data_IF_395332189913
#
_entry.id   IF_395332189913
#
_cell.length_a   1.000
_cell.length_b   1.000
_cell.length_c   1.000
_cell.angle_alpha   90.00
_cell.angle_beta   90.00
_cell.angle_gamma   90.00
#
_symmetry.space_group_name_H-M   'P 1'
#
loop_
_entity.id
_entity.type
_entity.pdbx_description
1 polymer ?
#
# COMPACT_ATOMS: atom_id res chain seq x y z
N UNK A 1 19.96 -8.57 -1.55
CA UNK A 1 18.90 -9.02 -1.19
C UNK A 1 17.84 -9.47 -1.27
N UNK A 2 17.11 -8.89 -2.62
CA UNK A 2 15.77 -9.85 -2.93
C UNK A 2 16.06 -11.33 -3.48
N UNK A 3 17.33 -11.05 -3.99
CA UNK A 3 17.34 -12.36 -5.13
C UNK A 3 17.97 -13.61 -3.70
N UNK A 4 18.52 -12.71 -2.44
CA UNK A 4 19.05 -13.47 -0.98
C UNK A 4 17.73 -13.95 -0.19
N UNK A 5 16.55 -13.19 -0.26
CA UNK A 5 15.38 -13.66 0.23
C UNK A 5 14.63 -14.66 -0.50
N UNK A 6 14.78 -14.67 -1.99
CA UNK A 6 14.45 -15.77 -2.63
C UNK A 6 15.29 -17.19 -2.38
N UNK A 7 16.32 -16.75 -2.40
CA UNK A 7 17.25 -17.96 -2.17
C UNK A 7 17.30 -18.82 -0.72
N UNK A 8 17.04 -17.70 0.13
CA UNK A 8 16.59 -18.05 1.59
C UNK A 8 15.17 -18.67 1.79
N UNK A 9 14.00 -18.49 0.77
CA UNK A 9 12.79 -18.81 0.88
C UNK A 9 12.60 -20.21 0.44
N UNK A 10 13.63 -20.19 -0.90
CA UNK A 10 13.44 -21.62 -1.11
C UNK A 10 14.43 -23.15 -0.55
N UNK A 11 15.75 -22.14 0.09
CA UNK A 11 15.90 -22.85 0.83
C UNK A 11 15.06 -23.75 2.29
N UNK A 12 14.36 -22.57 2.46
CA UNK A 12 13.37 -23.01 3.59
C UNK A 12 12.28 -23.70 3.33
N UNK A 13 11.73 -23.81 2.26
CA UNK A 13 11.11 -24.68 1.50
C UNK A 13 11.54 -25.79 1.20
N UNK A 14 12.73 -25.98 0.81
CA UNK A 14 13.02 -27.69 0.40
C UNK A 14 13.31 -28.20 1.14
N UNK A 15 13.74 -27.26 2.83
CA UNK A 15 14.33 -28.07 3.76
C UNK A 15 12.93 -28.16 4.90
N UNK A 16 12.03 -27.57 4.53
CA UNK A 16 10.81 -27.85 4.93
C UNK A 16 9.56 -28.67 4.23
N UNK A 17 9.71 -28.99 3.28
CA UNK A 17 8.30 -29.34 1.78
C UNK A 17 8.99 -30.23 0.72
N UNK A 18 10.58 -30.11 0.97
CA UNK A 18 11.23 -31.13 -0.01
C UNK A 18 11.33 -30.83 -1.15
N UNK A 19 12.03 -31.16 -2.20
CA UNK A 19 12.64 -30.33 -3.59
C UNK A 19 11.31 -30.60 -4.93
N UNK A 20 10.43 -31.16 -4.62
CA UNK A 20 8.97 -31.17 -5.60
C UNK A 20 8.41 -29.79 -4.97
N UNK A 21 8.16 -29.46 -4.03
CA UNK A 21 7.37 -28.14 -3.24
C UNK A 21 8.49 -26.43 -3.35
N UNK A 22 9.81 -27.15 -3.29
CA UNK A 22 10.96 -26.01 -4.04
C UNK A 22 10.62 -25.62 -5.08
N UNK A 23 10.46 -26.32 -6.28
CA UNK A 23 10.52 -26.40 -7.85
C UNK A 23 8.96 -26.01 -7.88
N UNK A 24 7.60 -26.04 -7.29
CA UNK A 24 6.52 -24.95 -7.31
C UNK A 24 6.50 -24.13 -7.00
N UNK A 25 7.27 -23.51 -5.79
CA UNK A 25 7.93 -22.40 -5.50
C UNK A 25 8.23 -21.66 -6.28
N UNK A 26 9.02 -21.68 -6.77
CA UNK A 26 10.05 -21.31 -7.95
C UNK A 26 9.37 -21.20 -8.87
N UNK A 27 8.79 -21.93 -9.74
CA UNK A 27 8.06 -22.14 -10.74
C UNK A 27 6.89 -20.52 -10.10
N UNK A 28 6.12 -20.64 -9.66
CA UNK A 28 5.24 -19.28 -8.51
C UNK A 28 6.04 -18.27 -8.53
N UNK A 29 7.57 -18.17 -8.41
CA UNK A 29 7.97 -16.78 -7.99
C UNK A 29 8.20 -16.62 -9.85
N UNK A 30 9.00 -17.58 -10.81
CA UNK A 30 8.50 -17.00 -12.10
C UNK A 30 7.56 -16.85 -12.51
N UNK A 31 6.66 -17.51 -12.35
CA UNK A 31 5.34 -17.01 -13.06
C UNK A 31 5.11 -15.30 -12.60
N UNK A 32 5.18 -15.32 -11.02
CA UNK A 32 4.71 -14.02 -10.99
C UNK A 32 5.95 -12.70 -11.65
N UNK A 33 7.01 -13.24 -11.84
CA UNK A 33 8.08 -12.59 -12.35
C UNK A 33 7.95 -12.27 -13.81
N UNK A 34 7.40 -13.66 -13.99
CA UNK A 34 7.11 -12.88 -16.02
C UNK A 34 5.73 -12.14 -16.68
N UNK A 35 4.46 -13.03 -15.06
CA UNK A 35 3.01 -11.80 -15.69
C UNK A 35 3.43 -10.14 -14.90
N UNK A 36 4.55 -10.13 -14.50
CA UNK A 36 4.72 -8.58 -14.28
C UNK A 36 5.18 -8.16 -16.10
N UNK A 37 5.27 -8.74 -17.03
CA UNK A 37 6.02 -8.66 -18.29
C UNK A 37 5.11 -8.38 -19.00
N UNK A 38 3.77 -8.92 -19.22
CA UNK A 38 3.07 -9.08 -20.38
C UNK A 38 1.49 -8.16 -20.25
N UNK A 39 2.11 -6.75 -20.24
CA UNK A 39 1.26 -5.61 -20.32
C UNK A 39 1.63 -4.68 -21.29
N UNK A 40 1.81 -4.95 -22.84
CA UNK A 40 2.32 -4.36 -23.54
C UNK A 40 1.87 -4.41 -24.73
N UNK A 41 1.15 -2.90 -25.23
CA UNK A 41 0.53 -2.26 -26.78
C UNK A 41 0.03 -1.18 -26.54
N UNK A 42 0.11 -0.29 -26.88
CA UNK A 42 0.74 0.16 -28.79
C UNK A 42 1.12 1.41 -28.50
N UNK A 43 2.14 1.45 -30.02
CA UNK A 43 2.88 2.82 -30.31
C UNK A 43 2.37 4.10 -30.44
N UNK A 44 3.79 4.90 -30.60
CA UNK A 44 3.66 5.62 -31.65
C UNK A 44 5.23 6.32 -31.84
N UNK A 45 5.75 6.97 -32.82
CA UNK A 45 7.26 7.71 -33.35
C UNK A 45 7.05 9.17 -33.11
N UNK A 46 8.27 9.89 -32.40
CA UNK A 46 8.72 11.18 -33.59
C UNK A 46 10.11 11.57 -33.34
N UNK A 47 11.22 11.40 -33.63
CA UNK A 47 12.03 12.41 -34.42
C UNK A 47 12.61 13.15 -33.78
N UNK A 48 14.19 13.52 -33.88
CA UNK A 48 15.06 14.29 -33.07
C UNK A 48 15.50 15.49 -33.23
N UNK A 49 15.87 16.79 -32.96
CA UNK A 49 16.49 17.20 -33.08
C UNK A 49 17.14 18.50 -31.95
N UNK A 50 18.75 18.73 -32.05
CA UNK A 50 19.21 19.51 -31.44
C UNK A 50 19.24 19.99 -29.81
N UNK A 51 20.91 20.21 -29.64
CA UNK A 51 20.97 20.71 -27.93
C UNK A 51 21.32 21.89 -27.44
N UNK A 52 20.19 22.22 -26.28
CA UNK A 52 20.62 23.12 -25.85
C UNK A 52 21.62 22.86 -24.38
N UNK A 53 22.27 23.35 -24.20
CA UNK A 53 23.42 23.33 -23.29
C UNK A 53 22.79 23.27 -21.77
N UNK A 54 23.40 22.19 -20.66
CA UNK A 54 23.24 21.93 -19.72
C UNK A 54 23.95 22.70 -18.60
N UNK A 55 23.92 23.60 -17.72
CA UNK A 55 24.49 23.92 -16.64
C UNK A 55 24.38 22.59 -15.15
N UNK A 56 24.71 21.92 -15.28
CA UNK A 56 24.85 21.18 -13.84
C UNK A 56 24.69 21.28 -12.90
N UNK A 57 24.08 20.63 -12.14
CA UNK A 57 24.02 21.31 -10.54
C UNK A 57 24.58 19.56 -10.12
N UNK A 58 26.00 19.37 -9.70
CA UNK A 58 26.64 18.40 -9.69
C UNK A 58 26.34 17.20 -8.50
N UNK A 59 26.24 18.26 -7.66
CA UNK A 59 26.15 17.45 -6.21
C UNK A 59 24.53 16.33 -6.84
N UNK A 60 23.53 17.61 -6.96
CA UNK A 60 21.76 16.72 -7.47
C UNK A 60 22.41 15.16 -8.17
N UNK A 61 22.85 15.68 -9.69
CA UNK A 61 23.25 14.77 -10.32
C UNK A 61 24.26 13.94 -9.92
N UNK A 62 25.28 14.08 -8.91
CA UNK A 62 26.17 12.33 -8.34
C UNK A 62 24.70 12.03 -7.60
N UNK A 63 24.26 12.42 -6.60
CA UNK A 63 23.03 11.38 -5.65
C UNK A 63 22.39 11.14 -6.42
N UNK A 64 21.89 11.54 -8.07
CA UNK A 64 20.63 10.59 -8.61
C UNK A 64 21.47 9.21 -9.52
N UNK A 65 22.77 9.47 -10.11
CA UNK A 65 23.81 8.55 -10.27
C UNK A 65 23.53 7.21 -9.40
N UNK A 66 24.14 7.74 -7.99
CA UNK A 66 24.26 6.70 -6.82
C UNK A 66 22.91 6.01 -6.99
N UNK A 67 21.86 6.51 -6.70
CA UNK A 67 20.55 6.63 -6.94
C UNK A 67 20.07 5.43 -8.01
N UNK A 68 20.49 5.53 -9.05
CA UNK A 68 20.77 4.53 -10.46
C UNK A 68 21.44 3.05 -10.07
N UNK A 69 22.73 3.40 -10.00
CA UNK A 69 23.99 2.59 -9.35
C UNK A 69 23.44 1.46 -8.79
N UNK A 70 22.79 2.22 -7.32
CA UNK A 70 22.30 0.85 -6.28
C UNK A 70 21.01 0.35 -7.12
N UNK A 71 19.94 1.00 -7.85
CA UNK A 71 18.89 0.28 -8.47
C UNK A 71 19.10 -0.36 -9.75
N UNK A 72 20.46 -0.45 -10.36
CA UNK A 72 20.62 -0.96 -11.48
C UNK A 72 21.19 -2.54 -11.20
N UNK A 73 21.54 -2.60 -10.09
CA UNK A 73 21.62 -3.60 -9.48
C UNK A 73 20.57 -4.71 -9.08
N UNK A 74 19.89 -4.21 -8.54
CA UNK A 74 18.53 -4.75 -8.19
C UNK A 74 17.87 -5.24 -9.39
N UNK A 75 17.68 -4.52 -10.20
CA UNK A 75 16.91 -4.22 -11.63
C UNK A 75 17.51 -5.38 -12.78
N UNK A 76 18.62 -5.97 -12.71
CA UNK A 76 19.38 -7.02 -13.43
C UNK A 76 18.43 -8.47 -13.77
N UNK A 77 17.63 -7.54 -15.09
CA UNK A 77 17.33 -9.03 -15.66
C UNK A 77 15.63 -8.48 -15.91
N UNK A 78 15.44 -8.06 -15.18
CA UNK A 78 13.60 -7.30 -14.93
C UNK A 78 13.27 -6.34 -16.33
N UNK A 79 13.94 -6.18 -16.93
CA UNK A 79 14.19 -5.14 -18.10
C UNK A 79 14.45 -5.98 -19.71
N UNK A 80 14.81 -6.93 -19.30
CA UNK A 80 15.11 -8.02 -20.01
C UNK A 80 14.31 -8.18 -21.32
N UNK A 81 13.36 -8.19 -21.32
CA UNK A 81 11.91 -8.65 -22.10
C UNK A 81 11.75 -6.65 -22.65
N UNK A 82 11.80 -5.88 -22.29
CA UNK A 82 11.58 -4.19 -22.11
C UNK A 82 11.99 -3.70 -23.83
N UNK A 83 11.19 -3.61 -24.67
CA UNK A 83 11.67 -2.96 -25.83
C UNK A 83 11.88 -1.66 -25.28
N UNK A 84 11.65 -0.82 -24.07
CA UNK A 84 11.76 0.58 -24.32
C UNK A 84 12.74 0.85 -24.74
N UNK A 85 13.05 2.29 -25.11
CA UNK A 85 14.79 2.54 -25.74
C UNK A 85 15.16 4.33 -25.21
N UNK A 86 15.73 4.87 -24.32
CA UNK A 86 16.21 5.62 -24.29
C UNK A 86 17.72 6.11 -25.45
N UNK A 87 17.39 6.84 -26.38
CA UNK A 87 17.94 7.33 -27.28
C UNK A 87 17.79 5.86 -28.08
N UNK A 88 19.71 5.53 -28.34
CA UNK A 88 19.97 4.56 -29.72
C UNK A 88 20.04 3.47 -28.71
N UNK A 89 20.06 3.57 -27.47
CA UNK A 89 19.91 1.93 -26.83
C UNK A 89 18.55 1.76 -26.13
N UNK A 90 18.95 0.45 -25.50
CA UNK A 90 17.63 -0.09 -24.78
C UNK A 90 18.08 0.16 -23.66
N UNK A 91 16.64 -0.01 -22.86
CA UNK A 91 16.62 -0.39 -21.31
C UNK A 91 17.76 -0.73 -20.68
N UNK A 92 17.62 -2.08 -21.38
CA UNK A 92 18.58 -3.28 -21.13
C UNK A 92 19.83 -2.72 -20.82
N UNK A 93 20.53 -2.28 -22.24
CA UNK A 93 22.07 -1.57 -22.48
C UNK A 93 22.42 -0.48 -21.40
N UNK A 94 21.66 0.23 -21.13
CA UNK A 94 21.67 1.09 -20.56
C UNK A 94 21.68 0.65 -18.69
N UNK A 95 20.99 -0.06 -18.62
CA UNK A 95 21.21 -0.63 -16.97
C UNK A 95 21.81 -2.03 -16.79
N UNK A 96 23.16 -2.05 -17.79
CA UNK A 96 23.78 -3.25 -17.02
C UNK A 96 24.64 -2.90 -16.49
N UNK A 97 24.21 -4.18 -14.59
CA UNK A 97 25.84 -3.33 -14.03
C UNK A 97 27.40 -3.25 -13.92
N UNK A 98 27.94 -3.78 -15.45
CA UNK A 98 29.39 -3.71 -15.58
C UNK A 98 29.26 -2.34 -16.46
N UNK A 99 28.87 -2.10 -17.37
CA UNK A 99 28.51 -0.62 -18.23
C UNK A 99 28.61 0.50 -17.08
N UNK A 100 27.62 0.09 -16.30
CA UNK A 100 27.25 1.82 -14.84
C UNK A 100 28.28 2.13 -13.89
N UNK A 101 29.11 0.94 -14.06
CA UNK A 101 30.37 1.58 -13.35
C UNK A 101 30.89 2.71 -14.09
N UNK A 102 30.92 2.72 -15.38
CA UNK A 102 31.88 3.73 -16.10
C UNK A 102 31.11 5.46 -15.69
N UNK A 103 32.08 6.12 -15.60
CA UNK A 103 31.23 7.50 -15.45
C UNK A 103 30.87 7.76 -16.94
N UNK A 104 31.72 7.85 -17.83
CA UNK A 104 31.32 8.35 -19.32
C UNK A 104 29.86 7.60 -19.31
N UNK A 105 29.57 6.33 -19.11
CA UNK A 105 28.08 5.60 -19.13
C UNK A 105 27.15 6.43 -18.43
N UNK A 106 27.22 6.59 -17.20
CA UNK A 106 26.35 7.82 -16.37
C UNK A 106 26.34 8.58 -16.67
N UNK A 107 27.18 9.47 -17.68
CA UNK A 107 26.81 10.37 -18.02
C UNK A 107 26.00 10.63 -19.36
N UNK A 108 26.15 9.58 -20.25
CA UNK A 108 25.36 9.63 -21.59
C UNK A 108 24.05 8.92 -21.25
N UNK A 109 24.07 8.45 -20.15
CA UNK A 109 22.88 7.83 -19.82
C UNK A 109 22.03 8.98 -19.33
N UNK A 110 22.45 10.02 -17.97
CA UNK A 110 21.79 10.65 -17.67
C UNK A 110 21.25 11.88 -18.91
N UNK A 111 22.00 12.30 -20.05
CA UNK A 111 21.71 12.68 -20.78
C UNK A 111 20.64 12.60 -21.47
N UNK A 112 21.28 11.44 -21.82
CA UNK A 112 19.54 10.48 -22.95
C UNK A 112 18.73 10.63 -22.08
N UNK A 113 18.28 10.37 -20.58
CA UNK A 113 17.30 10.42 -19.77
C UNK A 113 16.85 12.17 -19.41
N UNK A 114 17.54 12.90 -19.59
CA UNK A 114 17.10 14.36 -19.72
C UNK A 114 16.24 14.74 -20.62
N UNK A 115 16.99 14.36 -21.89
CA UNK A 115 15.85 14.86 -23.59
C UNK A 115 15.03 13.29 -23.90
N UNK A 116 14.73 12.42 -22.63
CA UNK A 116 13.34 11.11 -23.02
C UNK A 116 12.15 11.74 -22.92
N UNK A 117 11.74 12.22 -23.55
CA UNK A 117 9.79 12.42 -23.25
C UNK A 117 9.33 10.93 -24.04
N UNK A 118 7.82 10.67 -23.41
CA UNK A 118 7.66 11.66 -22.64
C UNK A 118 7.71 10.84 -20.97
N UNK A 119 8.92 10.38 -20.77
CA UNK A 119 9.58 9.81 -19.51
C UNK A 119 10.14 11.49 -18.40
N UNK A 120 10.82 12.24 -19.22
CA UNK A 120 11.33 13.36 -18.70
C UNK A 120 10.19 14.39 -19.03
N UNK A 121 9.70 15.05 -18.54
CA UNK A 121 9.59 16.72 -18.98
C UNK A 121 10.38 17.32 -18.09
N UNK A 122 11.26 18.70 -18.42
CA UNK A 122 12.29 19.08 -17.65
C UNK A 122 11.15 20.16 -16.98
N UNK A 123 11.45 20.45 -15.67
CA UNK A 123 10.97 21.71 -15.35
C UNK A 123 9.87 21.06 -14.43
N UNK A 124 8.95 20.41 -15.00
CA UNK A 124 8.04 19.50 -14.35
C UNK A 124 7.60 17.89 -13.95
N UNK A 125 8.00 17.93 -12.96
CA UNK A 125 8.31 16.42 -11.96
C UNK A 125 6.67 16.01 -12.00
N UNK A 126 5.48 16.91 -11.73
CA UNK A 126 4.45 16.27 -11.90
C UNK A 126 3.81 15.61 -13.10
N UNK A 127 4.17 16.21 -14.30
CA UNK A 127 3.98 15.61 -15.85
C UNK A 127 4.87 14.65 -16.23
N UNK A 128 6.02 14.27 -15.90
CA UNK A 128 7.22 13.00 -16.11
C UNK A 128 6.58 11.61 -15.52
N UNK A 129 6.59 11.08 -17.04
CA UNK A 129 5.84 9.29 -16.82
C UNK A 129 6.94 8.77 -15.68
N UNK A 130 8.24 9.08 -15.87
CA UNK A 130 9.17 8.39 -14.79
C UNK A 130 8.69 8.13 -13.11
N UNK A 131 8.08 9.90 -13.17
CA UNK A 131 7.87 9.98 -11.72
C UNK A 131 6.75 9.57 -11.42
N UNK A 132 5.83 9.38 -12.37
CA UNK A 132 4.20 9.13 -12.14
C UNK A 132 4.27 7.96 -12.04
N UNK A 133 4.91 6.85 -12.66
CA UNK A 133 5.22 5.23 -12.05
C UNK A 133 5.56 4.77 -11.30
N UNK A 134 6.69 5.34 -10.89
CA UNK A 134 7.16 5.77 -9.09
C UNK A 134 6.25 5.86 -8.15
N UNK A 135 5.33 6.70 -8.63
CA UNK A 135 4.38 7.45 -7.08
C UNK A 135 3.50 5.74 -6.82
N UNK A 136 2.12 5.95 -6.26
CA UNK A 136 1.26 5.02 -6.23
C UNK A 136 0.64 5.14 -7.36
N UNK A 137 0.45 3.87 -7.32
CA UNK A 137 -0.63 3.28 -8.61
C UNK A 137 0.26 3.35 -9.84
N UNK A 138 1.46 4.02 -9.84
CA UNK A 138 2.24 3.78 -10.67
C UNK A 138 3.11 2.09 -10.91
N UNK A 139 3.85 1.77 -12.11
CA UNK A 139 3.76 0.19 -12.33
C UNK A 139 5.31 -0.20 -11.54
N UNK A 140 5.91 0.97 -11.33
CA UNK A 140 7.22 0.93 -10.37
C UNK A 140 6.90 1.08 -9.49
N UNK A 141 6.08 1.50 -8.35
CA UNK A 141 5.71 1.36 -7.67
C UNK A 141 6.59 0.95 -6.58
N UNK A 142 7.38 1.69 -5.37
CA UNK A 142 7.73 0.89 -4.64
C UNK A 142 9.21 -0.04 -4.66
N UNK A 143 9.78 0.71 -6.12
CA UNK A 143 11.10 0.21 -6.22
C UNK A 143 12.05 1.67 -6.15
N UNK A 144 11.57 2.80 -5.59
CA UNK A 144 12.00 3.77 -5.03
C UNK A 144 11.69 3.97 -3.46
N UNK A 145 12.80 4.45 -2.69
CA UNK A 145 12.25 5.30 -1.51
C UNK A 145 11.88 7.03 -1.30
N UNK A 146 10.95 7.55 -1.02
CA UNK A 146 10.72 8.36 -0.81
C UNK A 146 11.56 9.53 -1.29
N UNK A 147 12.70 9.33 -0.11
CA UNK A 147 14.22 10.57 -0.46
C UNK A 147 14.85 10.17 -1.68
N UNK A 148 14.59 8.83 -2.19
CA UNK A 148 14.94 8.91 -3.51
C UNK A 148 14.00 9.66 -4.53
N UNK A 149 12.90 9.28 -4.55
CA UNK A 149 12.10 9.83 -5.53
C UNK A 149 11.71 11.47 -5.51
N UNK A 150 12.35 11.56 -3.93
CA UNK A 150 12.74 13.25 -3.85
C UNK A 150 13.82 14.12 -4.32
N UNK A 151 14.78 13.24 -4.85
CA UNK A 151 16.22 13.47 -5.88
C UNK A 151 15.55 13.41 -6.57
N UNK A 152 15.22 12.94 -7.15
CA UNK A 152 14.54 12.31 -8.83
C UNK A 152 13.65 13.87 -9.28
N UNK A 153 13.08 14.11 -8.39
CA UNK A 153 11.68 14.88 -8.79
C UNK A 153 12.86 16.77 -8.63
N UNK A 154 13.60 17.04 -7.86
CA UNK A 154 14.12 18.02 -7.80
C UNK A 154 14.98 18.14 -9.05
N UNK A 155 15.61 16.89 -9.28
CA UNK A 155 16.74 16.81 -10.23
C UNK A 155 15.71 17.16 -11.66
N UNK A 156 14.41 16.80 -11.80
CA UNK A 156 13.54 17.08 -13.09
C UNK A 156 13.44 18.52 -13.28
N UNK A 157 12.68 18.92 -11.86
CA UNK A 157 11.97 20.50 -11.34
C UNK A 157 13.41 21.50 -12.10
N UNK A 158 14.70 21.38 -11.81
CA UNK A 158 16.05 22.06 -12.37
C UNK A 158 16.49 21.93 -13.42
N UNK A 159 15.96 21.28 -14.60
CA UNK A 159 16.18 21.23 -15.21
C UNK A 159 15.59 21.78 -16.00
N UNK A 160 14.72 23.35 -15.72
CA UNK A 160 14.53 24.38 -16.50
C UNK A 160 15.04 25.82 -15.65
N UNK A 161 15.83 26.00 -15.73
CA UNK A 161 16.61 27.97 -15.01
C UNK A 161 17.15 27.74 -16.63
N UNK A 162 16.01 28.67 -17.26
CA UNK A 162 16.37 29.39 -18.60
C UNK A 162 15.26 29.98 -19.48
N UNK A 163 14.37 30.61 -19.00
CA UNK A 163 13.60 31.98 -19.38
C UNK A 163 12.83 32.45 -18.76
N UNK A 164 12.73 33.59 -17.81
CA UNK A 164 11.74 34.31 -17.22
C UNK A 164 11.44 34.79 -18.70
N UNK A 165 10.58 34.56 -19.17
CA UNK A 165 9.01 35.51 -19.52
C UNK A 165 7.22 35.17 -19.49
N UNK A 166 6.95 35.13 -18.73
CA UNK A 166 5.38 36.09 -18.91
C UNK A 166 4.35 35.25 -19.61
N UNK A 167 3.44 34.90 -18.29
CA UNK A 167 1.83 35.21 -18.77
C UNK A 167 1.42 34.23 -20.12
N UNK A 168 0.48 33.20 -19.95
CA UNK A 168 -0.87 33.62 -20.09
C UNK A 168 -1.74 32.37 -19.46
N UNK A 169 -2.32 32.89 -18.85
CA UNK A 169 -3.70 32.32 -18.26
C UNK A 169 -4.97 31.75 -20.06
N UNK A 170 -5.11 30.81 -19.82
CA UNK A 170 -6.59 30.72 -20.76
C UNK A 170 -7.33 29.26 -19.92
N UNK A 171 -8.55 29.36 -19.46
CA UNK A 171 -9.31 28.29 -19.53
C UNK A 171 -9.57 27.92 -20.55
N UNK A 172 -10.00 26.66 -21.12
CA UNK A 172 -11.02 25.98 -21.77
C UNK A 172 -11.55 24.64 -21.04
N UNK A 173 -12.12 24.73 -19.91
CA UNK A 173 -13.51 23.51 -20.10
C UNK A 173 -14.17 23.32 -21.26
N UNK A 174 -13.43 21.20 -21.71
CA UNK A 174 -14.48 21.18 -22.58
C UNK A 174 -15.42 19.87 -21.30
N UNK A 175 -16.50 19.96 -20.78
CA UNK A 175 -17.41 18.88 -20.88
C UNK A 175 -17.40 17.71 -22.10
N UNK A 176 -17.18 16.50 -21.82
CA UNK A 176 -17.63 15.70 -22.64
C UNK A 176 -18.98 14.62 -21.66
N UNK A 177 -20.04 14.88 -21.99
CA UNK A 177 -21.54 13.86 -21.86
C UNK A 177 -21.03 12.53 -22.24
N UNK A 178 -21.11 11.31 -21.58
CA UNK A 178 -21.33 10.28 -21.72
C UNK A 178 -22.39 9.17 -21.57
N UNK A 179 -23.41 8.81 -22.62
CA UNK A 179 -24.59 8.57 -22.35
C UNK A 179 -24.79 7.21 -22.65
N UNK A 180 -24.94 6.25 -21.05
CA UNK A 180 -24.99 4.88 -20.48
C UNK A 180 -26.06 4.41 -21.59
N UNK A 181 -25.35 3.41 -22.50
CA UNK A 181 -26.59 2.20 -23.32
C UNK A 181 -26.81 1.24 -22.38
N UNK A 182 -28.00 0.87 -21.68
CA UNK A 182 -28.77 -0.37 -20.66
C UNK A 182 -28.37 -1.52 -21.94
N UNK A 183 -28.22 -2.46 -21.23
CA UNK A 183 -28.79 -4.15 -20.90
C UNK A 183 -28.87 -4.47 -20.13
N UNK A 184 -29.77 -5.25 -20.86
CA UNK A 184 -30.59 -6.48 -19.17
C UNK A 184 -30.64 -7.34 -19.30
N UNK A 185 -30.27 -8.65 -18.41
CA UNK A 185 -30.89 -9.88 -18.25
C UNK A 185 -29.76 -10.73 -18.31
N UNK A 186 -29.88 -11.71 -17.42
CA UNK A 186 -30.82 -12.16 -16.26
C UNK A 186 -30.33 -12.94 -15.39
N UNK A 187 -31.31 -13.34 -14.52
CA UNK A 187 -31.22 -14.23 -12.96
C UNK A 187 -30.53 -15.47 -12.53
N UNK A 188 -29.92 -15.43 -11.63
CA UNK A 188 -29.84 -16.60 -11.16
C UNK A 188 -30.13 -15.84 -9.38
N UNK A 189 -30.81 -16.56 -8.45
CA UNK A 189 -31.63 -17.28 -7.42
C UNK A 189 -30.70 -16.13 -6.12
N UNK A 190 -30.88 -14.97 -5.65
CA UNK A 190 -31.20 -14.57 -4.27
C UNK A 190 -31.30 -15.18 -3.18
N UNK A 191 -31.46 -15.48 -2.61
CA UNK A 191 -31.73 -15.74 -0.97
C UNK A 191 -31.33 -14.91 0.19
N UNK A 192 -32.50 -14.12 0.57
CA UNK A 192 -33.27 -13.41 1.67
C UNK A 192 -31.94 -11.94 2.11
N UNK A 193 -32.32 -10.87 1.51
CA UNK A 193 -31.07 -9.94 2.05
C UNK A 193 -31.77 -8.90 1.92
N UNK A 194 -33.26 -9.03 2.72
CA UNK A 194 -34.12 -8.25 2.87
C UNK A 194 -33.95 -7.51 4.40
N UNK A 195 -33.39 -7.57 5.21
CA UNK A 195 -32.52 -7.08 6.69
C UNK A 195 -31.45 -6.11 7.44
N UNK A 196 -30.36 -6.35 6.07
CA UNK A 196 -28.85 -5.88 6.57
C UNK A 196 -29.34 -4.29 6.47
N UNK A 197 -28.91 -3.94 7.68
CA UNK A 197 -28.94 -2.19 7.72
C UNK A 197 -27.03 -1.84 7.41
N UNK A 198 -27.76 -0.99 6.30
CA UNK A 198 -26.56 -0.38 5.71
C UNK A 198 -25.36 0.14 6.97
N UNK A 199 -24.39 0.16 6.67
CA UNK A 199 -23.48 1.01 7.49
C UNK A 199 -23.58 2.51 7.54
N UNK A 200 -22.91 2.87 8.82
CA UNK A 200 -23.06 4.21 8.96
C UNK A 200 -22.08 4.79 7.81
N UNK A 201 -22.52 5.82 7.60
CA UNK A 201 -21.71 6.51 6.23
C UNK A 201 -20.50 6.61 6.91
N UNK A 202 -19.28 6.15 6.37
CA UNK A 202 -17.72 6.00 6.68
C UNK A 202 -17.18 8.04 6.24
N UNK A 203 -18.00 8.64 7.07
CA UNK A 203 -17.81 10.01 6.76
C UNK A 203 -16.02 10.11 7.39
N UNK A 204 -15.71 11.53 7.10
CA UNK A 204 -13.99 11.61 7.48
C UNK A 204 -14.64 12.34 9.04
N UNK A 205 -13.86 12.22 10.12
CA UNK A 205 -14.00 12.14 11.40
C UNK A 205 -13.21 13.31 11.09
N UNK A 206 -13.68 14.91 11.70
CA UNK A 206 -13.21 15.97 11.55
C UNK A 206 -12.08 15.54 13.32
N UNK A 207 -10.61 15.66 12.96
CA UNK A 207 -10.05 15.41 13.96
C UNK A 207 -9.62 16.53 14.99
N UNK A 208 -10.42 15.61 16.11
CA UNK A 208 -10.67 16.39 17.63
C UNK A 208 -11.77 16.36 18.51
N UNK A 209 -12.65 15.32 17.52
CA UNK A 209 -14.10 15.73 18.05
C UNK A 209 -14.12 14.13 18.80
N UNK A 210 -13.46 13.49 19.10
CA UNK A 210 -13.48 12.35 20.40
C UNK A 210 -13.55 12.91 22.22
N UNK A 211 -14.51 13.76 22.06
CA UNK A 211 -14.65 14.01 23.94
C UNK A 211 -14.59 12.72 24.54
N UNK A 212 -14.07 12.65 25.82
CA UNK A 212 -13.76 12.15 27.08
C UNK A 212 -14.97 12.67 27.61
N UNK A 213 -16.55 11.72 27.20
CA UNK A 213 -17.56 12.12 28.22
C UNK A 213 -17.94 10.99 29.14
N UNK A 214 -17.32 9.84 29.01
CA UNK A 214 -18.39 8.86 29.52
C UNK A 214 -16.62 7.62 30.08
N UNK A 215 -16.77 7.52 31.27
CA UNK A 215 -15.34 6.07 31.18
C UNK A 215 -16.17 4.81 31.03
N UNK A 216 -15.47 3.99 29.72
CA UNK A 216 -15.86 3.06 28.88
C UNK A 216 -15.12 1.78 29.46
N UNK A 217 -15.88 0.99 30.03
CA UNK A 217 -15.13 0.01 30.48
C UNK A 217 -15.23 -1.27 29.53
N UNK A 218 -14.13 -1.95 29.14
CA UNK A 218 -13.97 -3.11 28.15
C UNK A 218 -14.06 -4.29 28.57
N UNK A 219 -14.66 -5.57 28.76
CA UNK A 219 -14.74 -6.55 29.09
C UNK A 219 -13.18 -7.63 27.95
N UNK A 220 -12.09 -7.42 28.92
CA UNK A 220 -10.70 -7.62 28.35
C UNK A 220 -10.67 -9.09 28.04
N UNK A 221 -11.35 -10.49 28.25
CA UNK A 221 -11.91 -11.82 27.91
C UNK A 221 -12.51 -11.61 26.35
N UNK A 222 -12.96 -10.52 25.89
CA UNK A 222 -13.51 -10.29 24.61
C UNK A 222 -12.32 -9.51 23.68
N UNK A 223 -11.85 -8.60 24.31
CA UNK A 223 -10.99 -7.31 23.64
C UNK A 223 -9.56 -7.86 23.38
N UNK A 224 -8.80 -8.61 23.98
CA UNK A 224 -7.82 -9.48 23.84
C UNK A 224 -7.59 -10.38 22.78
N UNK A 225 -8.64 -10.89 22.59
CA UNK A 225 -8.65 -11.90 21.36
C UNK A 225 -9.03 -11.36 19.96
N UNK A 226 -9.55 -10.56 19.87
CA UNK A 226 -10.15 -9.43 19.03
C UNK A 226 -9.32 -8.50 18.42
N UNK A 227 -8.56 -7.49 19.75
CA UNK A 227 -7.35 -6.82 19.31
C UNK A 227 -6.05 -7.10 18.50
N UNK A 228 -5.91 -8.15 19.20
CA UNK A 228 -4.62 -8.87 18.34
C UNK A 228 -5.31 -9.89 16.69
N UNK A 229 -6.08 -10.37 16.84
CA UNK A 229 -6.34 -11.16 15.52
C UNK A 229 -6.92 -10.09 14.14
N UNK A 230 -7.33 -8.70 14.83
CA UNK A 230 -7.48 -7.85 13.77
C UNK A 230 -6.37 -7.13 13.32
N UNK A 231 -5.20 -7.10 13.65
CA UNK A 231 -3.82 -6.86 12.87
C UNK A 231 -3.90 -7.27 12.02
N UNK A 232 -4.22 -8.53 12.13
CA UNK A 232 -3.47 -10.31 10.99
C UNK A 232 -4.31 -10.10 10.41
N UNK A 233 -5.91 -9.30 10.02
CA UNK A 233 -7.10 -9.67 9.28
C UNK A 233 -6.80 -9.25 7.44
N UNK A 234 -5.86 -8.77 7.28
CA UNK A 234 -5.08 -8.53 5.81
C UNK A 234 -4.45 -8.42 5.41
N UNK A 235 -3.22 -8.70 6.46
CA UNK A 235 -1.69 -9.14 5.84
C UNK A 235 -1.62 -10.12 5.01
N UNK A 236 -2.36 -11.60 4.91
CA UNK A 236 -2.44 -12.13 3.79
C UNK A 236 -2.86 -12.04 2.62
N UNK A 237 -3.55 -10.52 2.40
CA UNK A 237 -3.83 -10.06 1.11
C UNK A 237 -2.78 -9.38 0.25
N UNK A 238 -1.56 -8.98 1.22
CA UNK A 238 -0.44 -8.38 0.01
C UNK A 238 1.04 -9.53 -0.32
N UNK A 239 0.03 -10.81 0.31
CA UNK A 239 1.29 -11.86 -0.02
C UNK A 239 1.11 -12.38 -1.65
N UNK A 240 0.19 -11.93 -2.35
CA UNK A 240 0.01 -11.64 -3.92
C UNK A 240 0.53 -10.47 -4.54
N UNK A 241 1.48 -9.47 -4.48
CA UNK A 241 2.02 -8.33 -5.42
C UNK A 241 1.17 -8.38 -6.39
N UNK A 242 0.47 -8.80 -7.64
CA UNK A 242 -0.46 -8.89 -8.19
C UNK A 242 -1.45 -7.58 -7.84
N UNK A 243 -1.97 -8.17 -6.53
CA UNK A 243 -3.16 -7.62 -6.33
C UNK A 243 -2.90 -6.19 -5.64
N UNK A 244 -2.13 -5.82 -4.98
CA UNK A 244 -1.60 -4.59 -4.69
C UNK A 244 -1.70 -3.55 -5.85
N UNK A 245 -1.63 -3.47 -6.81
CA UNK A 245 -1.67 -2.89 -7.60
C UNK A 245 -2.74 -2.03 -8.07
N UNK A 246 -3.77 -2.17 -7.97
CA UNK A 246 -5.33 -1.53 -8.23
C UNK A 246 -5.36 -0.87 -6.90
N UNK A 247 -6.27 -0.36 -7.28
CA UNK A 247 -6.62 1.32 -6.07
C UNK A 247 -7.03 0.80 -4.73
N UNK A 248 -7.78 -0.08 -4.71
CA UNK A 248 -8.39 -0.99 -3.57
C UNK A 248 -7.17 -1.94 -2.98
N UNK A 249 -6.36 -2.45 -3.91
CA UNK A 249 -5.02 -3.16 -3.29
C UNK A 249 -3.66 -1.99 -2.45
N UNK A 250 -3.89 -1.08 -3.02
CA UNK A 250 -2.96 0.60 -2.47
C UNK A 250 -3.54 0.53 -1.00
N UNK A 251 -5.11 1.01 -1.09
CA UNK A 251 -5.99 1.41 -0.37
C UNK A 251 -5.48 0.37 1.14
N UNK A 252 -5.30 -1.23 0.58
CA UNK A 252 -4.97 -2.34 1.92
C UNK A 252 -3.82 -2.17 2.02
N UNK A 253 -2.50 -1.66 1.78
CA UNK A 253 -1.46 -0.98 1.78
C UNK A 253 -1.24 -0.47 2.68
N UNK A 254 -2.23 0.78 2.63
CA UNK A 254 -2.67 2.33 3.67
C UNK A 254 -2.92 1.40 4.74
N UNK A 255 -4.03 1.02 4.81
CA UNK A 255 -4.56 0.50 5.94
C UNK A 255 -3.35 -0.34 6.98
N UNK A 256 -2.81 -1.47 6.33
CA UNK A 256 -1.49 -1.74 7.26
C UNK A 256 -0.64 -1.17 7.77
N UNK A 257 -0.22 -0.33 6.93
CA UNK A 257 1.27 0.27 7.14
C UNK A 257 0.54 1.07 8.60
N UNK A 258 -0.51 1.58 8.37
CA UNK A 258 -0.97 2.50 9.73
C UNK A 258 -1.11 1.59 10.73
N UNK A 259 -1.58 0.35 10.79
CA UNK A 259 -1.36 -0.70 11.58
C UNK A 259 -0.56 -1.03 12.09
N UNK A 260 1.12 -0.82 11.11
CA UNK A 260 2.10 -1.61 11.61
C UNK A 260 3.12 -0.40 12.26
N UNK A 261 2.29 0.90 12.47
CA UNK A 261 3.15 1.76 13.06
C UNK A 261 3.62 3.31 11.46
N UNK A 262 3.88 2.53 10.81
CA UNK A 262 4.36 3.18 9.69
C UNK A 262 4.06 4.76 9.17
N UNK A 263 4.94 5.64 9.42
CA UNK A 263 4.00 6.65 8.69
C UNK A 263 3.78 7.00 8.17
N UNK A 264 2.83 8.32 8.08
CA UNK A 264 1.77 8.66 6.98
C UNK A 264 2.38 8.68 5.58
N UNK A 265 1.56 7.93 4.34
CA UNK A 265 2.23 8.03 2.90
C UNK A 265 2.45 9.13 2.48
N UNK A 266 3.84 9.21 1.93
CA UNK A 266 4.51 9.94 1.26
C UNK A 266 3.94 9.36 -0.70
N UNK A 267 4.57 10.27 -1.51
CA UNK A 267 4.58 9.76 -3.19
C UNK A 267 4.40 8.90 -3.30
N UNK A 268 5.64 8.14 -3.03
CA UNK A 268 6.06 6.62 -2.92
C UNK A 268 5.85 6.31 -1.43
N UNK A 269 5.62 4.52 -1.22
CA UNK A 269 6.14 3.78 -0.16
C UNK A 269 7.51 3.94 0.41
N UNK A 270 7.48 4.76 1.73
CA UNK A 270 8.59 4.64 2.24
C UNK A 270 8.86 3.52 2.75
N UNK A 271 10.21 2.86 2.19
CA UNK A 271 10.70 1.44 2.07
C UNK A 271 11.16 0.81 3.83
N UNK A 272 12.47 0.33 3.87
CA UNK A 272 12.83 -0.16 5.35
C UNK A 272 13.16 1.15 6.02
N UNK A 273 13.83 1.72 5.40
CA UNK A 273 13.80 3.09 6.85
C UNK A 273 12.89 3.36 7.93
N UNK A 274 11.62 2.87 7.58
CA UNK A 274 10.39 3.06 8.89
C UNK A 274 10.94 1.91 9.82
N UNK A 275 10.91 0.68 8.68
CA UNK A 275 11.22 -0.28 9.57
C UNK A 275 11.69 -0.70 11.31
N UNK A 276 12.96 0.25 10.93
CA UNK A 276 13.87 0.58 11.76
C UNK A 276 13.48 1.42 12.71
N UNK A 277 12.10 2.21 12.61
CA UNK A 277 12.02 3.26 13.63
C UNK A 277 10.71 2.37 15.25
N UNK A 278 11.87 2.76 16.20
CA UNK A 278 11.00 2.45 17.69
C UNK A 278 10.24 3.72 17.78
N UNK A 279 10.03 4.64 17.43
CA UNK A 279 9.64 5.18 18.02
C UNK A 279 7.55 5.71 17.13
N UNK A 280 7.42 4.58 17.26
CA UNK A 280 5.72 5.22 16.33
C UNK A 280 5.46 3.33 16.36
N UNK A 281 4.82 3.21 17.92
CA UNK A 281 3.96 1.66 17.77
C UNK A 281 3.06 1.54 16.90
N UNK A 282 2.80 0.62 16.20
CA UNK A 282 1.68 -0.12 15.39
C UNK A 282 0.85 -0.83 16.64
N UNK A 283 -0.50 -1.07 16.33
CA UNK A 283 -1.40 -1.84 16.73
C UNK A 283 -1.22 -2.99 17.84
N UNK A 284 -0.04 -3.84 17.38
CA UNK A 284 0.29 -5.24 18.20
C UNK A 284 0.78 -4.40 19.64
N UNK A 285 2.15 -3.39 19.13
CA UNK A 285 2.75 -2.67 20.56
C UNK A 285 1.88 -2.11 21.31
N UNK A 286 0.88 -1.21 20.64
CA UNK A 286 -0.47 -0.74 21.52
C UNK A 286 -1.15 -1.89 22.48
N UNK A 287 -1.65 -2.78 21.92
CA UNK A 287 -2.36 -4.05 22.63
C UNK A 287 -0.92 -4.99 23.56
N UNK A 288 0.29 -4.92 23.71
CA UNK A 288 1.26 -5.04 24.79
C UNK A 288 1.06 -3.86 25.65
N UNK A 289 0.95 -2.81 25.24
CA UNK A 289 1.18 -1.51 26.30
C UNK A 289 -0.22 -1.79 26.82
N UNK A 290 -1.23 -2.09 26.48
CA UNK A 290 -2.46 -2.40 27.90
C UNK A 290 -2.73 -3.54 28.17
N UNK A 291 -2.08 -4.46 27.74
CA UNK A 291 -1.73 -5.42 28.83
C UNK A 291 -0.78 -5.32 29.46
N UNK A 292 0.17 -4.70 30.00
CA UNK A 292 1.32 -3.74 30.84
C UNK A 292 0.88 -3.67 31.47
N UNK A 293 -0.06 -2.69 31.31
CA UNK A 293 -0.86 -1.19 32.09
C UNK A 293 -2.01 -2.37 32.99
N UNK A 294 -2.09 -2.78 32.73
CA UNK A 294 -3.52 -4.10 33.60
C UNK A 294 -2.47 -5.04 33.81
N UNK A 295 -1.46 -5.15 33.86
CA UNK A 295 -0.61 -6.11 35.12
C UNK A 295 -0.92 -7.50 34.32
N UNK A 296 -1.30 -7.44 33.19
CA UNK A 296 -1.39 -9.00 32.46
C UNK A 296 -0.29 -9.35 31.80
N UNK A 297 0.26 -10.90 31.80
CA UNK A 297 1.16 -11.22 31.41
C UNK A 297 0.95 -10.91 29.48
N UNK A 298 2.67 -10.82 29.18
CA UNK A 298 3.01 -10.43 28.05
C UNK A 298 2.83 -11.70 26.80
N UNK A 299 1.97 -11.59 26.41
CA UNK A 299 1.80 -13.34 24.59
C UNK A 299 3.32 -13.15 24.71
N UNK A 300 3.58 -14.65 23.83
CA UNK A 300 4.89 -14.68 22.95
C UNK A 300 4.35 -14.43 21.44
N UNK A 301 2.77 -14.87 21.35
CA UNK A 301 2.33 -15.38 19.70
C UNK A 301 1.03 -15.31 20.22
N UNK A 302 0.06 -14.82 18.92
CA UNK A 302 -1.18 -14.42 18.98
C UNK A 302 -2.09 -16.38 19.65
N UNK A 303 -1.43 -17.18 19.21
CA UNK A 303 -1.69 -18.45 20.26
C UNK A 303 -2.07 -19.03 21.45
N UNK A 304 -0.82 -17.96 21.58
CA UNK A 304 -1.41 -17.90 23.72
C UNK A 304 -2.42 -16.89 23.70
N UNK A 305 -2.39 -15.99 23.08
CA UNK A 305 -4.14 -15.13 23.09
C UNK A 305 -5.09 -15.42 23.34
N UNK A 306 -4.54 -16.46 22.06
CA UNK A 306 -6.44 -17.68 21.70
C UNK A 306 -6.82 -18.36 22.86
N UNK A 307 -5.59 -18.96 23.75
CA UNK A 307 -5.26 -20.20 24.55
C UNK A 307 -5.81 -19.61 25.71
N UNK A 308 -5.25 -17.93 26.16
CA UNK A 308 -6.01 -17.49 27.49
C UNK A 308 -7.23 -17.08 27.27
N UNK A 309 -7.72 -16.49 26.55
CA UNK A 309 -8.90 -15.85 25.87
C UNK A 309 -9.67 -16.18 24.62
N UNK A 310 -10.16 -17.68 24.79
CA UNK A 310 -10.72 -18.05 23.71
C UNK A 310 -11.99 -17.46 23.39
N UNK A 311 -11.90 -16.85 21.98
CA UNK A 311 -13.46 -16.92 20.83
C UNK A 311 -13.28 -17.14 20.02
N UNK A 312 -14.35 -17.81 19.92
CA UNK A 312 -14.70 -18.62 18.72
C UNK A 312 -15.18 -17.15 17.30
N UNK A 313 -15.25 -16.23 17.56
CA UNK A 313 -14.80 -15.17 16.80
C UNK A 313 -13.87 -14.77 16.28
N UNK A 314 -12.55 -14.71 17.35
CA UNK A 314 -11.34 -14.66 16.62
C UNK A 314 -10.67 -15.56 15.63
N UNK A 315 -10.99 -16.98 16.30
CA UNK A 315 -11.08 -18.12 14.98
C UNK A 315 -11.54 -18.02 13.83
N UNK A 316 -12.83 -17.77 13.80
CA UNK A 316 -13.35 -17.31 12.54
C UNK A 316 -12.59 -16.48 11.66
N UNK A 317 -12.19 -15.06 12.35
CA UNK A 317 -11.75 -14.00 11.75
C UNK A 317 -10.48 -14.77 10.92
N UNK A 318 -9.63 -15.31 11.76
CA UNK A 318 -8.01 -16.13 11.28
C UNK A 318 -8.80 -17.02 9.85
N UNK A 319 -9.70 -17.66 10.02
CA UNK A 319 -10.21 -19.05 8.89
C UNK A 319 -10.50 -17.71 7.60
N UNK A 320 -11.17 -16.45 7.86
CA UNK A 320 -11.25 -15.69 6.77
C UNK A 320 -10.00 -15.35 6.35
N UNK A 321 -9.20 -14.65 6.94
CA UNK A 321 -8.22 -13.92 6.71
C UNK A 321 -6.69 -14.98 6.05
N UNK A 322 -6.83 -16.09 6.02
CA UNK A 322 -6.70 -17.57 5.37
C UNK A 322 -6.63 -17.99 3.38
N UNK A 323 -8.30 -16.96 3.61
CA UNK A 323 -8.55 -16.78 2.43
C UNK A 323 -8.76 -14.94 1.59
N UNK A 324 -7.91 -14.21 1.59
CA UNK A 324 -8.11 -13.14 1.77
C UNK A 324 -8.68 -12.16 0.62
N UNK A 325 -8.28 -12.76 -0.35
CA UNK A 325 -8.87 -12.55 -1.71
C UNK A 325 -10.51 -13.04 -2.00
N UNK A 326 -10.79 -14.39 -1.67
CA UNK A 326 -12.29 -15.23 -1.74
C UNK A 326 -12.87 -14.27 -0.64
N UNK A 327 -12.85 -13.32 0.74
CA UNK A 327 -13.22 -12.45 1.49
C UNK A 327 -13.13 -11.55 1.79
N UNK A 328 -12.36 -10.63 0.60
CA UNK A 328 -12.08 -9.12 1.12
C UNK A 328 -12.92 -7.97 1.26
N UNK A 329 -14.39 -8.33 0.59
CA UNK A 329 -15.33 -7.36 1.32
C UNK A 329 -16.02 -7.75 2.71
N UNK A 330 -16.25 -8.80 2.75
CA UNK A 330 -15.90 -9.45 4.39
C UNK A 330 -15.07 -8.89 5.32
N UNK A 331 -13.57 -9.33 5.13
CA UNK A 331 -12.99 -8.39 6.02
C UNK A 331 -12.71 -7.17 6.28
N UNK A 332 -12.86 -6.31 5.29
CA UNK A 332 -12.94 -5.54 5.14
C UNK A 332 -14.53 -3.96 5.87
N UNK A 333 -15.61 -4.88 5.44
CA UNK A 333 -16.94 -4.88 6.73
C UNK A 333 -16.12 -5.31 8.02
N UNK A 334 -15.26 -6.64 8.41
CA UNK A 334 -15.15 -6.70 10.11
C UNK A 334 -14.40 -5.57 10.19
N UNK A 335 -13.33 -4.91 9.82
CA UNK A 335 -12.25 -4.05 9.47
C UNK A 335 -12.73 -2.76 10.45
N UNK A 336 -14.24 -2.63 9.53
CA UNK A 336 -14.94 -1.10 9.77
C UNK A 336 -15.56 -1.21 11.21
N UNK A 337 -15.75 -2.26 11.71
CA UNK A 337 -16.54 -2.80 13.05
C UNK A 337 -15.20 -2.54 14.07
N UNK A 338 -13.83 -2.93 13.75
CA UNK A 338 -12.83 -2.90 14.35
C UNK A 338 -12.28 -1.30 14.29
N UNK A 339 -12.54 -0.47 13.75
CA UNK A 339 -11.81 0.64 13.74
C UNK A 339 -13.21 0.93 14.87
N UNK A 340 -13.93 1.44 14.85
CA UNK A 340 -15.26 2.10 15.98
C UNK A 340 -14.51 0.99 17.42
N UNK A 341 -14.31 0.21 17.60
CA UNK A 341 -13.46 -0.59 19.10
C UNK A 341 -12.53 0.75 18.92
N UNK A 342 -11.18 0.69 18.10
CA UNK A 342 -9.95 1.62 18.27
C UNK A 342 -10.66 2.96 19.05
N UNK A 343 -11.70 3.62 18.38
CA UNK A 343 -12.20 4.93 18.51
C UNK A 343 -12.25 4.88 20.08
N UNK A 344 -13.28 3.67 20.59
CA UNK A 344 -13.31 3.22 21.76
C UNK A 344 -12.35 3.50 22.81
N UNK A 345 -11.44 2.48 22.30
CA UNK A 345 -10.43 2.77 23.28
C UNK A 345 -9.60 4.33 23.17
N UNK A 346 -9.11 4.71 22.31
CA UNK A 346 -8.80 6.32 22.09
C UNK A 346 -9.15 7.30 23.07
N UNK A 347 -10.70 7.20 23.64
CA UNK A 347 -11.52 7.96 24.68
C UNK A 347 -11.42 7.17 25.98
N UNK A 348 -10.80 6.05 26.26
CA UNK A 348 -10.57 5.24 27.21
C UNK A 348 -9.25 6.18 27.92
N UNK A 349 -8.97 5.09 29.29
CA UNK A 349 -8.12 5.03 29.86
C UNK A 349 -6.72 3.81 29.57
N UNK A 350 -7.06 3.01 28.71
CA UNK A 350 -6.48 1.69 28.73
C UNK A 350 -4.96 2.32 27.83
N UNK A 351 -4.99 2.99 27.34
CA UNK A 351 -3.66 3.45 26.77
C UNK A 351 -2.95 4.61 27.10
N UNK A 352 -1.73 4.82 27.58
CA UNK A 352 -1.40 6.37 27.17
C UNK A 352 -1.35 7.52 26.04
N UNK A 353 -2.24 8.51 27.15
CA UNK A 353 -1.87 10.17 26.14
C UNK A 353 -1.35 9.84 24.70
N UNK A 354 -0.24 9.43 24.71
CA UNK A 354 1.15 9.43 23.65
C UNK A 354 0.34 8.74 22.56
N UNK A 355 0.33 7.36 23.20
CA UNK A 355 0.28 6.03 22.75
C UNK A 355 -1.61 6.00 21.91
N UNK A 356 -2.21 7.00 22.63
CA UNK A 356 -4.12 7.03 22.25
C UNK A 356 -4.01 7.92 21.07
N UNK A 357 -3.08 9.07 21.34
CA UNK A 357 -3.00 10.14 19.82
C UNK A 357 -2.19 9.31 19.02
N UNK A 358 -1.48 8.39 19.10
CA UNK A 358 -0.90 7.80 17.94
C UNK A 358 -2.43 6.83 17.38
N UNK A 359 -2.93 6.30 18.20
CA UNK A 359 -3.80 5.13 18.02
C UNK A 359 -5.14 6.22 16.78
N UNK A 360 -5.50 7.51 17.61
CA UNK A 360 -6.04 8.20 16.56
C UNK A 360 -6.11 8.73 15.21
N UNK A 361 -4.53 8.74 14.72
CA UNK A 361 -3.96 8.99 13.94
C UNK A 361 -4.62 7.66 13.17
N UNK A 362 -4.12 6.57 13.60
CA UNK A 362 -4.35 5.13 12.89
C UNK A 362 -5.67 4.60 12.46
N UNK A 363 -6.36 5.56 13.09
CA UNK A 363 -7.89 5.17 13.66
C UNK A 363 -8.77 5.76 11.75
N UNK A 364 -8.06 7.07 11.75
CA UNK A 364 -8.58 8.62 10.51
C UNK A 364 -7.82 7.59 9.48
N UNK A 365 -6.53 7.37 9.09
CA UNK A 365 -5.84 6.72 8.31
C UNK A 365 -6.93 5.81 7.57
N UNK A 366 -6.81 4.72 8.71
CA UNK A 366 -7.86 3.08 8.52
C UNK A 366 -8.79 3.82 7.89
N UNK A 367 -9.83 4.22 8.01
CA UNK A 367 -11.18 5.40 7.28
C UNK A 367 -10.77 5.77 6.48
N UNK A 368 -10.03 6.40 6.03
CA UNK A 368 -9.78 6.98 4.59
C UNK A 368 -9.34 6.27 3.63
N UNK A 369 -8.79 5.14 3.82
CA UNK A 369 -8.41 4.16 2.86
C UNK A 369 -9.15 2.80 2.77
N UNK A 370 -10.32 2.83 3.86
CA UNK A 370 -11.38 1.74 3.60
C UNK A 370 -12.18 2.61 2.95
N UNK A 371 -12.68 4.23 3.05
CA UNK A 371 -13.54 4.86 2.39
C UNK A 371 -13.45 4.28 0.70
N UNK A 372 -12.12 4.57 0.33
CA UNK A 372 -11.54 4.18 -1.18
C UNK A 372 -12.29 2.68 -1.33
N UNK A 373 -11.72 1.73 -0.55
CA UNK A 373 -12.11 0.64 -0.92
C UNK A 373 -14.10 -0.20 -1.01
N UNK A 374 -14.67 1.32 -0.04
CA UNK A 374 -15.89 0.67 0.12
C UNK A 374 -16.80 1.28 -1.31
N UNK A 375 -16.05 2.40 -1.92
CA UNK A 375 -16.68 3.34 -2.81
C UNK A 375 -16.63 2.65 -4.05
N UNK A 376 -15.50 1.51 -4.09
CA UNK A 376 -14.96 0.33 -5.24
C UNK A 376 -16.27 -0.56 -4.93
N UNK A 377 -16.50 -0.92 -3.72
CA UNK A 377 -17.30 -2.30 -3.79
C UNK A 377 -19.18 -1.71 -3.65
N UNK A 378 -19.10 -0.96 -3.70
CA UNK A 378 -20.10 -0.40 -4.18
C UNK A 378 -20.87 -0.26 -5.52
N UNK A 379 -19.90 -0.38 -6.16
CA UNK A 379 -19.94 -0.77 -8.19
C UNK A 379 -20.38 -1.99 -8.64
N UNK A 380 -20.55 -3.14 -7.36
CA UNK A 380 -20.76 -4.34 -7.56
C UNK A 380 -22.11 -4.92 -5.94
N UNK A 381 -23.18 -4.60 -6.04
CA UNK A 381 -24.31 -5.13 -4.86
C UNK A 381 -24.03 -6.41 -4.35
N UNK A 382 -23.46 -7.45 -4.85
CA UNK A 382 -23.02 -8.49 -4.08
C UNK A 382 -21.86 -8.41 -3.20
N UNK A 383 -20.83 -8.04 -4.16
CA UNK A 383 -19.54 -7.74 -2.93
C UNK A 383 -20.06 -6.46 -2.03
N UNK A 384 -20.65 -5.93 -2.19
CA UNK A 384 -21.08 -4.48 -0.80
C UNK A 384 -21.91 -5.10 -0.23
N UNK A 385 -22.74 -6.28 -0.57
CA UNK A 385 -23.65 -7.14 0.59
C UNK A 385 -23.32 -7.69 1.16
N UNK A 386 -22.17 -8.65 1.15
CA UNK A 386 -21.13 -9.25 1.85
C UNK A 386 -20.02 -8.66 2.58
N UNK A 387 -20.07 -7.08 2.19
CA UNK A 387 -19.31 -5.89 2.95
C UNK A 387 -20.04 -6.01 4.33
N UNK A 388 -21.09 -5.47 3.90
CA UNK A 388 -22.14 -4.98 5.22
C UNK A 388 -22.42 -5.77 6.19
N UNK A 389 -22.39 -7.08 5.64
CA UNK A 389 -22.76 -8.49 6.34
C UNK A 389 -21.20 -8.84 7.55
N UNK A 390 -20.27 -8.40 6.40
CA UNK A 390 -18.55 -8.43 7.46
C UNK A 390 -18.87 -7.23 8.74
N UNK A 391 -19.54 -6.13 8.45
CA UNK A 391 -19.46 -5.14 9.15
C UNK A 391 -20.69 -5.44 10.50
N UNK A 392 -21.59 -6.08 10.43
CA UNK A 392 -22.68 -6.45 11.37
C UNK A 392 -22.16 -7.69 12.23
N UNK A 393 -21.55 -8.34 11.28
CA UNK A 393 -20.73 -9.95 12.42
C UNK A 393 -19.46 -9.07 13.12
N UNK A 394 -18.95 -7.84 12.77
CA UNK A 394 -17.66 -7.64 13.47
C UNK A 394 -18.70 -6.55 15.10
N UNK A 395 -19.19 -6.06 14.32
CA UNK A 395 -20.27 -5.04 15.07
C UNK A 395 -21.14 -5.46 16.46
N UNK A 396 -21.36 -6.82 16.23
CA UNK A 396 -22.08 -7.85 17.14
C UNK A 396 -21.00 -7.87 18.29
N UNK A 397 -19.61 -7.87 17.42
CA UNK A 397 -18.48 -8.90 18.50
C UNK A 397 -17.86 -7.78 19.40
N UNK A 398 -18.00 -6.07 18.44
CA UNK A 398 -17.39 -5.47 19.21
C UNK A 398 -18.29 -4.93 20.19
N UNK A 399 -19.56 -5.48 20.04
CA UNK A 399 -20.21 -4.49 21.31
C UNK A 399 -20.40 -5.52 22.28
N UNK A 400 -20.03 -6.85 22.19
CA UNK A 400 -19.62 -7.75 23.62
C UNK A 400 -18.64 -7.43 24.36
N UNK A 401 -17.71 -6.59 23.81
CA UNK A 401 -16.28 -5.67 24.69
C UNK A 401 -16.55 -4.79 25.68
N UNK A 402 -18.01 -4.83 25.11
CA UNK A 402 -18.18 -3.28 26.38
C UNK A 402 -18.93 -3.72 27.13
N UNK A 403 -18.99 -3.27 28.53
CA UNK A 403 -20.14 -3.61 29.48
C UNK A 403 -21.42 -2.38 29.16
N UNK A 404 -22.41 -3.22 29.20
CA UNK A 404 -23.63 -2.39 29.13
C UNK A 404 -24.06 -1.78 30.25
N UNK A 405 -23.36 -1.35 31.12
CA UNK A 405 -24.18 -0.59 32.03
C UNK A 405 -23.33 0.63 32.77
N UNK A 406 -24.28 1.62 32.70
CA UNK A 406 -24.42 2.69 33.58
C UNK A 406 -25.64 3.02 33.26
#
# INVERSE_FOLDING_TARGET
MAAECVIRYLDHIRDSEGVQAMDCAWKRIQAGFVFCGDASSSSTNAVATDPSIHIPNPDLESDLLNIFASKVKAARGIHCTSKARLGSRTMVDWLDPASFQSPEWQKDFLRNLTEARPWVYKGDSQKSKLVQELRWGGRMFGCFTDRELGVLERWVDTLCYTNVDHIRISDEEKEFSVTTGTTNQDNIYLNNASHLKAPPAILPTEPGSLSRSVPIRFRLPNLLPLWFMHGCLLEGFVYAPALTTSEMGCAVIRILRAQMGFAREGPVAAGMDEMSRTDSPGIVEMGLELMRRLELPSPGNITDILQAYPSAFAERMNRYAMAPVANLPLLLGILLAFIELQEKVVISDLLSPETSDRLADIVLRERDSLQVCCTELEQDRGQYATFCSGYQMGRANVDSCLDEKL
#
